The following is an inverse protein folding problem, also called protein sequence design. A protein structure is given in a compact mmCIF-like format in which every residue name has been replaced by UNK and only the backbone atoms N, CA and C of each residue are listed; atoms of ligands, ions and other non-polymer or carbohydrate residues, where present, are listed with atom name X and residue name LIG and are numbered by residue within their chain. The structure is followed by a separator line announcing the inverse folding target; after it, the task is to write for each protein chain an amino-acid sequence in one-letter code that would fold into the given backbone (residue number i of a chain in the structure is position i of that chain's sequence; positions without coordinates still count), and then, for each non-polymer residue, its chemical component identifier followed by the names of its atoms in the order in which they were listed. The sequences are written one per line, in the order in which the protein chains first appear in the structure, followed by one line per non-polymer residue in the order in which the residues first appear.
data_IF_310016411512
#
_entry.id   IF_310016411512
#
_cell.length_a   1.000
_cell.length_b   1.000
_cell.length_c   1.000
_cell.angle_alpha   90.00
_cell.angle_beta   90.00
_cell.angle_gamma   90.00
#
_symmetry.space_group_name_H-M   'P 1'
#
loop_
_entity.id
_entity.type
_entity.pdbx_description
1 polymer ?
#
# COMPACT_ATOMS: atom_id res chain seq x y z
N UNK A 1 -14.35 25.37 -7.24
CA UNK A 1 -14.71 23.88 -7.03
C UNK A 1 -13.75 23.48 -7.26
N UNK A 2 -12.70 22.51 -6.25
CA UNK A 2 -11.98 21.35 -6.53
C UNK A 2 -12.13 20.74 -7.63
N UNK A 3 -11.51 20.44 -8.50
CA UNK A 3 -12.13 19.04 -9.95
C UNK A 3 -11.22 18.13 -8.70
N UNK A 4 -12.11 17.12 -8.20
CA UNK A 4 -12.05 15.66 -8.05
C UNK A 4 -10.58 15.01 -8.80
N UNK A 5 -10.00 14.94 -7.98
CA UNK A 5 -8.67 13.85 -9.08
C UNK A 5 -9.46 12.62 -9.48
N UNK A 6 -8.90 11.96 -10.26
CA UNK A 6 -8.78 10.55 -10.76
C UNK A 6 -8.44 9.81 -9.70
N UNK A 7 -9.01 8.94 -9.27
CA UNK A 7 -7.87 7.85 -8.28
C UNK A 7 -7.44 7.05 -9.11
N UNK A 8 -5.99 6.71 -8.65
CA UNK A 8 -4.79 6.20 -9.05
C UNK A 8 -4.30 5.16 -7.94
N UNK A 9 -4.90 4.12 -8.00
CA UNK A 9 -3.99 3.34 -7.06
C UNK A 9 -3.04 2.09 -7.87
N UNK A 10 -1.74 1.45 -7.41
CA UNK A 10 -0.94 0.51 -7.67
C UNK A 10 -0.52 -0.25 -7.11
N UNK A 11 -1.38 -1.60 -6.23
CA UNK A 11 -1.20 -2.44 -5.37
C UNK A 11 -0.10 -3.73 -5.74
N UNK A 12 0.91 -4.00 -5.06
CA UNK A 12 1.76 -4.95 -5.33
C UNK A 12 2.06 -5.94 -4.09
N UNK A 13 2.37 -7.18 -4.84
CA UNK A 13 2.82 -8.06 -3.69
C UNK A 13 4.15 -7.66 -3.56
N UNK A 14 5.12 -7.54 -4.18
CA UNK A 14 6.63 -7.14 -3.93
C UNK A 14 6.79 -6.06 -4.88
N UNK A 15 7.15 -4.84 -4.61
CA UNK A 15 6.96 -3.80 -5.71
C UNK A 15 8.37 -3.57 -6.16
N UNK A 16 9.45 -4.18 -5.98
CA UNK A 16 11.18 -3.66 -6.30
C UNK A 16 10.85 -5.07 -7.76
N UNK A 17 9.86 -5.93 -7.60
CA UNK A 17 9.97 -6.86 -8.83
C UNK A 17 8.92 -5.83 -9.74
N UNK A 18 8.05 -4.85 -10.11
CA UNK A 18 7.17 -4.62 -11.03
C UNK A 18 7.43 -3.14 -10.96
N UNK A 19 8.12 -2.69 -10.17
CA UNK A 19 8.37 -1.40 -10.12
C UNK A 19 8.84 -0.58 -11.89
N UNK A 20 9.28 -1.28 -12.65
CA UNK A 20 9.67 -1.16 -14.30
C UNK A 20 7.93 -0.92 -14.78
N UNK A 21 7.08 -0.89 -14.13
CA UNK A 21 5.36 -0.80 -15.09
C UNK A 21 4.98 0.82 -14.63
N UNK A 22 5.35 0.56 -13.04
CA UNK A 22 4.77 2.37 -12.86
C UNK A 22 5.09 3.56 -13.54
N UNK A 23 6.46 3.88 -14.46
CA UNK A 23 6.06 4.61 -15.47
C UNK A 23 4.87 4.59 -16.59
N UNK A 24 4.22 3.51 -16.83
CA UNK A 24 3.23 3.21 -17.72
C UNK A 24 1.90 3.66 -17.24
N UNK A 25 1.65 3.82 -15.50
CA UNK A 25 0.44 4.45 -15.17
C UNK A 25 0.37 5.71 -15.07
N UNK A 26 1.98 6.34 -14.28
CA UNK A 26 2.17 7.25 -13.54
C UNK A 26 1.39 8.92 -15.11
N UNK A 27 1.04 10.06 -14.23
CA UNK A 27 0.38 10.51 -14.95
C UNK A 27 1.50 11.87 -15.18
N UNK A 28 2.70 11.64 -14.97
CA UNK A 28 3.80 12.47 -14.99
C UNK A 28 4.78 11.80 -14.79
N UNK A 29 6.29 12.21 -15.75
CA UNK A 29 7.16 11.21 -15.53
C UNK A 29 8.22 10.85 -14.17
N UNK A 30 8.12 9.92 -13.77
CA UNK A 30 8.76 9.67 -12.25
C UNK A 30 10.14 10.58 -11.69
N UNK A 31 10.50 10.72 -12.42
CA UNK A 31 12.08 11.85 -12.55
C UNK A 31 11.60 13.69 -11.73
N UNK A 32 10.23 13.85 -12.32
CA UNK A 32 9.48 15.19 -11.66
C UNK A 32 8.79 14.89 -10.15
N UNK A 33 8.50 13.44 -10.12
CA UNK A 33 8.28 12.78 -8.61
C UNK A 33 8.77 12.90 -7.65
N UNK A 34 8.15 13.56 -6.40
CA UNK A 34 8.36 13.55 -5.06
C UNK A 34 7.41 12.42 -4.35
N UNK A 35 8.20 11.63 -3.72
CA UNK A 35 7.16 10.26 -3.48
C UNK A 35 7.29 10.74 -1.73
N UNK A 36 6.16 10.55 -1.38
CA UNK A 36 5.87 10.12 0.49
C UNK A 36 6.30 8.92 0.56
N UNK A 37 7.72 8.14 1.06
CA UNK A 37 8.00 6.86 1.52
C UNK A 37 7.88 6.67 2.83
N UNK A 38 6.61 5.65 3.23
CA UNK A 38 6.01 5.09 4.38
C UNK A 38 6.82 3.80 4.73
N UNK A 39 7.48 3.58 5.22
CA UNK A 39 8.56 2.47 5.66
C UNK A 39 7.65 1.65 6.67
N UNK A 40 6.96 2.16 7.36
CA UNK A 40 6.07 2.26 9.24
C UNK A 40 5.64 0.86 8.98
N UNK A 41 5.30 -0.31 8.50
CA UNK A 41 4.68 -1.64 8.98
C UNK A 41 5.90 -2.49 8.40
N UNK A 42 7.26 -2.04 8.22
CA UNK A 42 8.07 -3.07 8.41
C UNK A 42 8.97 -3.10 10.08
N UNK A 43 8.55 -1.65 10.69
CA UNK A 43 9.23 -1.73 11.91
C UNK A 43 9.29 -2.51 12.87
N UNK A 44 8.26 -3.92 12.71
CA UNK A 44 7.82 -4.69 14.12
C UNK A 44 8.53 -6.25 13.17
N UNK A 45 9.09 -6.53 11.83
CA UNK A 45 9.39 -6.96 11.44
C UNK A 45 10.95 -7.45 11.42
N UNK A 46 11.42 -8.87 11.80
CA UNK A 46 12.84 -9.32 11.66
C UNK A 46 13.51 -8.58 10.34
N UNK A 47 13.04 -8.63 8.89
CA UNK A 47 13.77 -9.02 8.31
C UNK A 47 12.55 -7.55 6.99
N UNK A 48 13.34 -7.17 6.62
CA UNK A 48 12.98 -5.60 6.33
C UNK A 48 13.86 -5.09 4.76
N UNK A 49 14.19 -6.19 4.22
CA UNK A 49 15.38 -6.15 3.19
C UNK A 49 14.50 -5.18 1.39
N UNK A 50 13.03 -5.41 1.72
CA UNK A 50 12.84 -5.13 0.47
C UNK A 50 12.11 -3.71 0.26
N UNK A 51 11.95 -3.20 1.73
CA UNK A 51 12.37 -1.61 1.88
C UNK A 51 12.92 -1.27 1.45
N UNK A 52 14.28 -1.58 1.80
CA UNK A 52 15.65 -1.01 0.50
C UNK A 52 15.70 -1.00 -1.06
N UNK A 53 14.91 -2.55 -1.15
CA UNK A 53 14.98 -2.90 -2.54
C UNK A 53 13.87 -1.51 -3.66
N UNK A 54 13.07 -1.20 -2.72
CA UNK A 54 11.87 -0.80 -3.23
C UNK A 54 12.46 0.76 -2.87
N UNK A 55 12.83 1.54 -1.92
CA UNK A 55 13.64 2.52 -2.13
C UNK A 55 14.60 2.75 -3.58
N UNK A 56 15.02 2.04 -3.69
CA UNK A 56 16.32 1.53 -4.34
C UNK A 56 15.84 1.68 -5.85
N UNK A 57 14.40 0.98 -6.03
CA UNK A 57 13.91 0.91 -7.72
C UNK A 57 12.80 1.88 -7.87
N UNK A 58 12.86 2.90 -6.57
CA UNK A 58 12.22 4.22 -6.69
C UNK A 58 13.14 5.08 -7.24
N UNK A 59 14.17 5.26 -6.94
CA UNK A 59 15.67 6.26 -7.03
C UNK A 59 15.82 5.80 -8.80
N UNK A 60 15.80 4.57 -8.85
CA UNK A 60 16.80 3.87 -10.58
C UNK A 60 15.70 5.01 -11.47
N UNK A 61 13.91 4.68 -10.97
CA UNK A 61 13.49 5.71 -12.03
C UNK A 61 13.12 7.08 -11.81
N UNK A 62 14.62 7.51 -11.39
CA UNK A 62 15.01 8.95 -11.04
C UNK A 62 13.73 9.45 -10.03
N UNK A 63 12.72 9.44 -9.25
CA UNK A 63 11.89 10.00 -8.51
C UNK A 63 12.57 10.55 -7.31
N UNK A 64 12.35 11.66 -6.40
CA UNK A 64 13.17 12.22 -5.42
C UNK A 64 11.58 11.90 -3.81
N UNK A 65 12.79 10.59 -3.05
CA UNK A 65 12.14 10.86 -2.35
C UNK A 65 11.84 11.05 -0.97
N UNK A 66 11.00 10.91 -0.40
CA UNK A 66 10.64 11.90 1.01
C UNK A 66 10.57 10.82 2.02
N UNK A 67 10.94 10.19 3.13
CA UNK A 67 10.87 8.92 3.87
C UNK A 67 10.07 9.56 5.31
N UNK A 68 9.23 9.53 5.81
CA UNK A 68 8.20 9.62 6.72
C UNK A 68 8.32 8.42 7.56
N UNK A 69 8.16 8.19 8.73
CA UNK A 69 7.71 7.31 9.79
C UNK A 69 6.37 7.34 10.04
N UNK A 70 5.66 7.16 10.33
CA UNK A 70 4.31 7.24 10.22
C UNK A 70 3.93 7.44 12.11
N UNK A 71 4.84 6.37 12.49
CA UNK A 71 5.11 6.03 14.08
C UNK A 71 5.70 6.41 15.43
N UNK A 72 6.49 7.43 14.50
CA UNK A 72 7.76 8.68 15.10
C UNK A 72 7.40 9.68 14.47
N UNK A 73 7.42 10.20 13.42
CA UNK A 73 7.16 11.36 13.06
C UNK A 73 6.15 12.28 14.15
N UNK A 74 6.06 13.73 14.00
CA UNK A 74 5.20 14.60 14.50
C UNK A 74 3.93 14.65 13.25
N UNK A 75 2.76 15.22 13.96
CA UNK A 75 1.64 15.33 13.15
C UNK A 75 1.59 16.88 11.74
N UNK A 76 3.03 17.30 11.93
CA UNK A 76 2.83 18.44 11.00
C UNK A 76 4.09 18.12 10.31
N UNK A 77 5.05 17.12 10.56
CA UNK A 77 6.01 16.51 9.40
C UNK A 77 5.56 15.32 8.67
N UNK A 78 4.26 14.74 9.39
CA UNK A 78 3.48 13.71 8.41
C UNK A 78 2.92 14.42 7.34
N UNK A 79 2.36 15.55 8.12
CA UNK A 79 1.27 16.42 7.06
C UNK A 79 1.84 17.07 6.13
N UNK A 80 3.36 17.47 6.21
CA UNK A 80 4.16 18.78 4.88
C UNK A 80 4.81 17.29 4.02
N UNK A 81 4.83 15.87 4.83
CA UNK A 81 5.20 14.61 3.46
C UNK A 81 4.38 14.45 2.62
N UNK A 82 2.76 14.31 2.87
CA UNK A 82 1.96 14.21 2.77
C UNK A 82 1.79 14.91 1.40
N UNK A 83 1.12 15.62 1.80
CA UNK A 83 0.67 17.28 0.68
C UNK A 83 1.85 17.88 -0.20
N UNK A 84 3.26 17.30 -0.06
CA UNK A 84 4.59 17.86 -0.84
C UNK A 84 4.09 16.76 -2.21
N UNK A 85 3.65 15.45 -1.59
CA UNK A 85 4.15 14.28 -2.57
C UNK A 85 3.02 14.29 -4.20
N UNK A 86 3.49 13.80 -5.02
CA UNK A 86 2.78 13.51 -6.11
C UNK A 86 2.52 11.73 -6.07
N UNK A 87 3.20 11.18 -5.38
CA UNK A 87 2.59 9.54 -5.25
C UNK A 87 2.95 9.60 -3.80
N UNK A 88 2.31 9.10 -3.07
CA UNK A 88 2.21 7.89 -1.43
C UNK A 88 2.56 6.53 -2.06
N UNK A 89 4.44 6.50 -1.59
CA UNK A 89 3.89 4.89 -0.85
C UNK A 89 3.88 4.21 0.00
N UNK A 90 3.43 3.38 0.49
CA UNK A 90 3.61 2.51 1.63
C UNK A 90 4.09 0.79 1.59
N UNK A 91 5.08 0.24 2.37
CA UNK A 91 6.08 -0.66 2.46
C UNK A 91 5.10 -1.98 2.91
N UNK A 92 5.57 -3.04 2.72
CA UNK A 92 5.39 -4.23 2.96
C UNK A 92 5.70 -4.52 4.48
N UNK A 93 5.14 -5.39 4.81
CA UNK A 93 5.29 -5.33 6.72
C UNK A 93 4.17 -5.90 7.18
N UNK A 94 4.09 -5.75 8.29
CA UNK A 94 2.78 -6.35 9.00
C UNK A 94 1.59 -5.16 9.31
N UNK A 95 0.86 -5.97 8.20
CA UNK A 95 -0.95 -5.14 7.93
C UNK A 95 -1.36 -4.32 8.94
N UNK A 96 -1.98 -4.94 10.43
CA UNK A 96 -2.27 -4.27 11.80
C UNK A 96 -1.70 -3.73 12.66
N UNK A 97 -0.20 -3.97 12.61
CA UNK A 97 0.98 -2.44 13.31
C UNK A 97 0.64 -1.59 11.63
N UNK A 98 0.79 -1.52 10.92
CA UNK A 98 0.59 -0.27 10.16
C UNK A 98 -0.70 0.19 10.11
N UNK A 99 -2.36 -0.59 10.13
CA UNK A 99 -3.32 -0.18 10.27
C UNK A 99 -3.23 0.84 11.74
N UNK A 100 -2.56 -0.12 12.77
CA UNK A 100 -2.69 1.12 14.02
C UNK A 100 -2.00 2.27 14.28
N UNK A 101 -1.00 2.28 13.76
CA UNK A 101 -0.09 3.29 13.26
C UNK A 101 -1.16 4.80 12.78
N UNK A 102 -1.56 3.99 11.24
CA UNK A 102 -2.37 5.08 10.38
C UNK A 102 -3.36 5.49 10.90
N UNK A 103 -4.32 5.24 12.27
CA UNK A 103 -5.41 5.53 12.94
C UNK A 103 -4.46 6.54 13.89
N UNK A 104 -3.44 6.33 14.41
CA UNK A 104 -3.01 6.68 15.88
C UNK A 104 -2.47 7.98 15.66
N UNK A 105 -1.71 8.35 14.05
CA UNK A 105 -1.03 9.03 14.00
C UNK A 105 -2.04 10.35 12.89
N UNK A 106 -3.10 10.02 12.62
CA UNK A 106 -3.90 10.39 11.82
C UNK A 106 -3.25 10.52 10.30
N UNK A 107 -2.40 10.03 9.65
CA UNK A 107 -1.94 9.52 8.86
C UNK A 107 -2.72 9.12 7.55
N UNK A 108 -3.54 8.14 7.93
CA UNK A 108 -4.76 7.62 7.23
C UNK A 108 -5.50 8.74 6.55
N UNK A 109 -6.08 9.66 7.07
CA UNK A 109 -7.45 10.43 7.07
C UNK A 109 -6.49 11.25 5.70
N UNK A 110 -4.99 12.12 6.08
CA UNK A 110 -4.35 12.32 5.43
C UNK A 110 -4.06 12.15 3.98
N UNK A 111 -3.72 10.62 3.76
CA UNK A 111 -3.53 9.79 2.55
C UNK A 111 -4.61 9.56 2.09
N UNK A 112 -5.88 9.37 2.49
CA UNK A 112 -7.54 9.34 1.79
C UNK A 112 -7.45 10.56 1.05
N UNK A 113 -7.43 11.79 1.67
CA UNK A 113 -7.78 13.42 1.31
C UNK A 113 -7.06 13.79 -0.12
N UNK A 114 -5.54 13.23 -0.06
CA UNK A 114 -4.58 13.34 -0.90
C UNK A 114 -5.01 12.60 -2.07
N UNK A 115 -5.15 11.10 -1.85
CA UNK A 115 -5.30 10.16 -3.11
C UNK A 115 -6.85 10.62 -3.69
N UNK A 116 -7.56 10.65 -2.88
CA UNK A 116 -9.02 11.48 -3.46
C UNK A 116 -8.87 12.69 -3.85
N UNK A 117 -7.70 13.95 -3.94
CA UNK A 117 -7.42 15.10 -4.62
C UNK A 117 -6.46 14.59 -6.02
N UNK A 118 -6.08 13.25 -6.26
CA UNK A 118 -5.31 12.97 -7.46
C UNK A 118 -4.15 12.52 -7.34
N UNK A 119 -3.45 12.68 -6.10
CA UNK A 119 -1.90 11.60 -5.55
C UNK A 119 -2.05 10.64 -5.96
N UNK A 120 -1.09 9.58 -6.80
CA UNK A 120 -0.91 8.01 -6.95
C UNK A 120 -0.65 7.83 -5.47
N UNK A 121 -1.36 6.40 -5.28
CA UNK A 121 -1.25 5.56 -4.10
C UNK A 121 -0.97 4.14 -4.82
N UNK A 122 0.67 4.08 -4.18
CA UNK A 122 1.78 2.90 -4.04
C UNK A 122 1.44 1.94 -2.92
N UNK A 123 1.11 0.61 -3.08
CA UNK A 123 1.15 -0.13 -1.98
C UNK A 123 1.36 -1.45 -2.28
N UNK A 124 2.91 -2.03 -1.42
CA UNK A 124 3.08 -3.01 -1.22
C UNK A 124 2.93 -4.25 0.06
N UNK A 125 2.65 -5.14 -0.15
CA UNK A 125 2.04 -6.50 0.86
C UNK A 125 0.91 -5.59 1.34
N UNK A 126 1.49 -5.18 2.97
CA UNK A 126 0.43 -4.80 3.82
C UNK A 126 0.03 -3.19 3.19
N UNK A 127 0.97 -2.50 2.65
CA UNK A 127 0.48 -1.19 1.99
C UNK A 127 -0.70 -1.13 0.81
N UNK A 128 -0.70 -2.74 0.32
CA UNK A 128 -1.42 -3.38 -0.60
C UNK A 128 -2.76 -3.40 0.01
N UNK A 129 -3.23 -4.18 1.09
CA UNK A 129 -4.01 -4.76 2.11
C UNK A 129 -4.92 -3.52 3.11
N UNK A 130 -4.19 -2.46 3.06
CA UNK A 130 -4.98 -1.83 3.91
C UNK A 130 -4.89 -0.71 2.75
N UNK A 131 -5.18 -0.51 2.12
CA UNK A 131 -6.32 0.30 1.01
C UNK A 131 -7.43 -0.39 0.66
N UNK A 132 -7.69 -1.19 1.23
CA UNK A 132 -8.73 -1.95 0.63
C UNK A 132 -10.31 -1.59 2.02
N UNK A 133 -11.05 -1.68 2.42
CA UNK A 133 -12.35 -1.10 3.16
C UNK A 133 -12.50 -2.00 4.45
N UNK A 134 -11.67 -3.37 4.68
CA UNK A 134 -11.42 -4.11 5.51
C UNK A 134 -10.11 -5.20 5.03
N UNK A 135 -9.29 -5.30 6.19
CA UNK A 135 -7.81 -5.95 5.86
C UNK A 135 -8.42 -7.38 6.85
N UNK A 136 -9.23 -7.82 7.11
CA UNK A 136 -9.24 -8.86 7.78
C UNK A 136 -9.35 -9.99 7.22
N UNK A 137 -9.00 -10.13 5.78
CA UNK A 137 -8.83 -11.41 4.70
C UNK A 137 -7.18 -11.72 5.11
N UNK A 138 -6.70 -10.67 5.40
CA UNK A 138 -5.29 -10.78 5.47
C UNK A 138 -4.49 -11.36 7.20
N UNK A 139 -5.25 -11.54 7.42
CA UNK A 139 -4.83 -12.74 9.20
C UNK A 139 -4.27 -13.72 9.24
N UNK A 140 -4.70 -14.13 8.01
CA UNK A 140 -3.68 -15.90 8.04
C UNK A 140 -1.91 -15.25 7.93
N UNK A 141 -2.21 -14.32 6.95
CA UNK A 141 -0.39 -14.02 6.77
C UNK A 141 0.32 -13.39 7.80
N UNK A 142 -0.41 -12.73 8.80
CA UNK A 142 0.08 -11.72 9.64
C UNK A 142 0.57 -12.13 11.22
N UNK A 143 1.95 -12.24 11.48
CA UNK A 143 2.92 -13.18 12.37
C UNK A 143 2.30 -12.18 14.16
N UNK A 144 1.42 -12.94 14.74
CA UNK A 144 1.39 -12.29 15.83
C UNK A 144 1.75 -12.47 17.10
N UNK A 145 3.68 -12.71 16.95
CA UNK A 145 4.62 -12.77 17.73
C UNK A 145 5.35 -11.52 17.22
N UNK A 146 5.46 -11.06 16.13
CA UNK A 146 5.88 -9.58 15.79
C UNK A 146 5.46 -8.25 16.00
N UNK A 147 3.80 -8.67 16.24
CA UNK A 147 2.47 -7.20 16.73
C UNK A 147 1.91 -8.56 16.91
N UNK A 148 0.84 -8.45 18.23
CA UNK A 148 -0.24 -8.59 18.90
C UNK A 148 -1.16 -7.86 18.61
N UNK A 149 -2.19 -8.55 17.31
CA UNK A 149 -3.54 -8.19 17.51
C UNK A 149 -4.84 -8.62 17.49
N UNK A 150 -4.94 -9.84 18.66
CA UNK A 150 -5.70 -10.49 18.78
C UNK A 150 -6.91 -9.67 19.80
N UNK A 151 -6.62 -8.29 20.24
CA UNK A 151 -6.85 -7.75 21.09
C UNK A 151 -7.94 -6.50 19.88
N UNK A 152 -7.44 -6.38 18.44
CA UNK A 152 -8.13 -5.84 17.72
C UNK A 152 -9.94 -6.32 17.42
N UNK A 153 -10.63 -5.32 17.21
CA UNK A 153 -12.06 -6.01 16.71
C UNK A 153 -12.28 -4.72 15.68
N UNK A 154 -11.88 -3.83 15.04
CA UNK A 154 -11.95 -3.40 14.11
C UNK A 154 -10.62 -3.31 12.87
N UNK A 155 -10.63 -3.49 11.82
CA UNK A 155 -10.12 -3.78 10.91
C UNK A 155 -10.50 -3.10 9.61
N UNK A 156 -11.13 -2.52 9.38
CA UNK A 156 -11.46 -1.13 8.80
C UNK A 156 -10.21 -0.59 7.71
N UNK A 157 -9.90 -0.38 6.66
CA UNK A 157 -8.99 -0.35 6.35
C UNK A 157 -8.67 1.44 6.13
N UNK A 158 -8.59 1.80 5.02
CA UNK A 158 -8.35 3.27 3.88
C UNK A 158 -9.61 3.60 3.42
N UNK A 159 -10.31 2.31 2.59
CA UNK A 159 -11.49 2.52 1.89
C UNK A 159 -11.25 3.16 1.00
N UNK A 160 -10.37 3.03 0.14
CA UNK A 160 -9.25 3.33 -1.15
C UNK A 160 -10.20 3.01 -1.82
N UNK A 161 -10.40 1.67 -1.94
CA UNK A 161 -10.82 1.16 -2.83
C UNK A 161 -11.81 -0.71 -2.19
N UNK A 162 -12.66 -0.82 -2.67
CA UNK A 162 -13.08 -2.47 -2.43
C UNK A 162 -12.56 -3.61 -2.85
N UNK A 163 -11.72 -3.27 -3.47
CA UNK A 163 -11.15 -4.69 -4.20
C UNK A 163 -9.75 -4.78 -3.20
N UNK A 164 -10.20 -6.37 -2.70
CA UNK A 164 -9.13 -7.08 -1.55
C UNK A 164 -8.08 -7.53 -2.01
N UNK A 165 -7.21 -6.69 -2.40
CA UNK A 165 -5.49 -7.42 -3.06
C UNK A 165 -5.13 -8.35 -1.88
N UNK A 166 -4.91 -10.02 -2.07
CA UNK A 166 -3.83 -10.83 -1.36
C UNK A 166 -2.90 -11.30 -2.35
N UNK A 167 -1.55 -10.41 -1.57
CA UNK A 167 -0.32 -10.42 -1.72
C UNK A 167 0.31 -11.86 -2.19
N UNK A 168 1.42 -12.15 -2.45
CA UNK A 168 2.04 -13.68 -2.09
C UNK A 168 1.86 -14.91 -2.72
N UNK A 169 1.11 -14.88 -3.62
CA UNK A 169 0.83 -15.88 -4.27
C UNK A 169 1.81 -16.75 -4.69
N UNK A 170 1.23 -18.00 -4.85
CA UNK A 170 2.56 -19.14 -5.41
C UNK A 170 4.14 -19.22 -4.62
N UNK A 171 3.90 -17.74 -3.40
CA UNK A 171 5.37 -17.81 -2.49
C UNK A 171 5.52 -18.77 -1.47
N UNK A 172 6.33 -19.52 -1.99
CA UNK A 172 6.22 -20.81 -0.85
C UNK A 172 6.28 -20.67 1.03
N UNK A 173 6.84 -19.06 1.28
CA UNK A 173 6.79 -18.64 2.40
C UNK A 173 5.14 -18.58 3.00
N UNK A 174 4.27 -18.08 1.97
CA UNK A 174 3.17 -17.52 2.45
C UNK A 174 1.98 -18.93 1.86
N UNK A 175 2.13 -19.95 1.18
CA UNK A 175 1.14 -20.52 0.69
C UNK A 175 0.35 -21.40 1.12
N UNK A 176 0.40 -21.65 2.57
CA UNK A 176 -0.59 -22.42 3.70
C UNK A 176 -1.60 -21.06 3.90
N UNK A 177 -1.29 -20.07 4.34
CA UNK A 177 -1.79 -18.53 4.93
C UNK A 177 -2.70 -18.08 3.56
N UNK A 178 -1.98 -18.03 2.51
CA UNK A 178 -2.25 -17.73 1.08
C UNK A 178 -3.95 -18.58 0.86
N UNK A 179 -3.52 -19.80 0.63
CA UNK A 179 -4.52 -20.92 0.70
C UNK A 179 -5.94 -20.96 1.39
N UNK A 180 -5.49 -20.09 3.04
CA UNK A 180 -6.59 -20.01 4.30
C UNK A 180 -7.24 -19.01 3.64
N UNK A 181 -6.26 -18.25 3.20
CA UNK A 181 -7.14 -16.71 2.85
C UNK A 181 -8.39 -16.97 1.50
N UNK A 182 -7.74 -17.20 1.00
CA UNK A 182 -8.58 -17.69 -0.55
C UNK A 182 -9.80 -18.62 -0.14
N UNK A 183 -9.62 -19.58 0.90
CA UNK A 183 -10.46 -20.59 1.37
C UNK A 183 -11.99 -19.61 1.98
N UNK A 184 -11.09 -18.67 3.25
CA UNK A 184 -12.06 -17.87 3.73
C UNK A 184 -13.01 -16.67 2.87
N UNK A 185 -12.18 -16.01 2.00
CA UNK A 185 -12.45 -14.76 1.14
C UNK A 185 -12.53 -15.24 -0.71
N UNK A 186 -13.13 -16.28 -1.07
CA UNK A 186 -13.25 -16.11 -2.44
C UNK A 186 -13.30 -14.55 -3.40
N UNK A 187 -13.49 -13.70 -2.60
CA UNK A 187 -13.87 -12.50 -3.00
C UNK A 187 -12.24 -11.91 -3.55
N UNK A 188 -11.31 -12.37 -3.29
CA UNK A 188 -9.87 -11.37 -2.84
C UNK A 188 -9.48 -11.83 -4.73
N UNK A 189 -8.91 -10.77 -4.70
CA UNK A 189 -7.73 -10.56 -6.18
C UNK A 189 -6.02 -10.99 -5.95
N UNK A 190 -5.81 -11.98 -5.49
CA UNK A 190 -4.64 -12.98 -5.35
C UNK A 190 -3.78 -12.78 -6.37
N UNK A 191 -2.35 -11.95 -5.63
CA UNK A 191 -1.97 -11.72 -7.18
C UNK A 191 0.11 -12.59 -6.73
N UNK A 192 0.55 -12.74 -7.29
CA UNK A 192 2.07 -13.36 -7.68
C UNK A 192 2.77 -12.26 -7.07
N UNK A 193 4.24 -12.35 -6.69
CA UNK A 193 5.08 -11.38 -6.48
C UNK A 193 5.97 -10.60 -7.83
N UNK A 194 5.32 -10.75 -8.78
CA UNK A 194 5.43 -10.42 -10.32
C UNK A 194 3.99 -9.62 -10.80
N UNK A 195 3.57 -9.42 -9.77
CA UNK A 195 2.17 -8.69 -10.28
C UNK A 195 1.80 -7.90 -9.39
N UNK A 196 0.79 -6.56 -9.91
CA UNK A 196 0.57 -5.62 -8.75
C UNK A 196 -1.48 -5.37 -10.07
N UNK A 197 -1.66 -4.82 -9.02
CA UNK A 197 -2.97 -4.55 -9.24
C UNK A 197 -3.29 -3.02 -9.73
N UNK A 198 -3.51 -2.36 -11.14
CA UNK A 198 -4.12 -1.24 -11.22
C UNK A 198 -5.61 -0.70 -10.99
N UNK A 199 -5.35 0.22 -10.26
CA UNK A 199 -6.61 0.50 -9.96
C UNK A 199 -7.25 2.06 -10.37
N UNK A 200 -8.13 2.70 -11.17
CA UNK A 200 -8.16 3.38 -11.45
C UNK A 200 -10.20 3.88 -11.78
N UNK A 201 -10.47 5.05 -11.02
CA UNK A 201 -11.78 5.50 -10.63
C UNK A 201 -12.04 6.87 -10.70
N UNK A 202 -13.62 7.09 -10.04
CA UNK A 202 -13.83 8.45 -9.77
C UNK A 202 -14.27 8.22 -8.53
N UNK A 203 -14.87 8.96 -6.91
CA UNK A 203 -15.38 8.80 -6.11
C UNK A 203 -16.72 8.42 -5.78
N UNK A 204 -17.86 8.86 -7.45
CA UNK A 204 -18.85 8.50 -7.48
C UNK A 204 -18.84 7.64 -9.05
N UNK A 205 -18.04 6.84 -9.50
CA UNK A 205 -17.89 5.82 -10.33
C UNK A 205 -17.36 4.56 -10.19
N UNK A 206 -17.56 3.19 -11.15
CA UNK A 206 -16.97 2.11 -11.13
C UNK A 206 -15.44 2.28 -11.22
N UNK A 207 -14.89 1.74 -10.26
CA UNK A 207 -13.93 1.41 -10.29
C UNK A 207 -12.97 0.73 -11.81
N UNK A 208 -12.16 1.03 -12.52
CA UNK A 208 -11.36 -0.48 -13.51
C UNK A 208 -10.51 -0.93 -12.88
N UNK A 209 -10.37 -2.03 -12.62
CA UNK A 209 -9.18 -2.68 -12.32
C UNK A 209 -9.00 -3.92 -13.39
N UNK A 210 -7.56 -3.37 -13.60
CA UNK A 210 -6.16 -4.52 -13.93
C UNK A 210 -5.32 -5.33 -13.23
N UNK A 211 -4.84 -6.44 -13.47
CA UNK A 211 -3.87 -7.15 -13.17
C UNK A 211 -3.00 -7.11 -14.21
N UNK A 212 -1.31 -6.21 -13.46
CA UNK A 212 -0.89 -6.52 -14.95
C UNK A 212 0.33 -7.17 -14.01
N UNK A 213 1.28 -7.58 -14.84
CA UNK A 213 2.48 -8.46 -14.76
C UNK A 213 3.58 -7.82 -15.43
N UNK A 214 5.10 -8.37 -14.73
CA UNK A 214 6.28 -7.77 -15.34
C UNK A 214 6.70 -8.92 -15.98
#
# INVERSE_FOLDING_TARGET
MATLGRMNLFLTSYFAKVAHLLPTISDKPLAECTIAFIPTAAAVEDVDFYVAEARQALADLGATIREVDIASADAASIAAAIDAADCIYVSGGHTFYLLKQLRDSGAGSLIVKAVRQGTTYIGESAGSAVAADDCAYIRPLEDPESFDFHSMTDFAGLSLTTTRVLPHKHNPMFESAVDQAIAAHPEVVDITDSQAVHITGSDHGSETIMVVSG
#
